data_IF_546491927054
#
_entry.id   IF_546491927054
#
_cell.length_a   1.000
_cell.length_b   1.000
_cell.length_c   1.000
_cell.angle_alpha   90.00
_cell.angle_beta   90.00
_cell.angle_gamma   90.00
#
_symmetry.space_group_name_H-M   'P 1'
#
loop_
_entity.id
_entity.type
_entity.pdbx_description
1 polymer ?
#
# COMPACT_ATOMS: atom_id res chain seq x y z
N UNK A 1 11.71 -19.32 15.44
CA UNK A 1 10.86 -19.36 15.15
C UNK A 1 10.29 -19.63 17.00
N UNK A 2 8.83 -18.42 17.41
CA UNK A 2 8.16 -19.17 18.79
C UNK A 2 7.73 -20.16 18.69
N UNK A 3 6.84 -20.54 19.54
CA UNK A 3 6.26 -21.34 20.54
C UNK A 3 4.87 -21.13 19.86
N UNK A 4 4.16 -21.90 19.32
CA UNK A 4 2.69 -21.31 19.02
C UNK A 4 1.85 -22.00 19.42
N UNK A 5 0.75 -21.51 20.75
CA UNK A 5 -0.13 -21.75 20.99
C UNK A 5 -1.73 -21.56 20.80
N UNK A 6 -2.27 -22.18 21.20
CA UNK A 6 -4.00 -21.84 20.97
C UNK A 6 -4.05 -20.57 22.03
N UNK A 7 -4.96 -19.24 21.35
CA UNK A 7 -5.24 -18.19 22.20
C UNK A 7 -6.44 -17.58 21.82
N UNK A 8 -7.31 -17.38 22.42
CA UNK A 8 -9.28 -17.31 21.51
C UNK A 8 -9.26 -16.19 21.31
N UNK A 9 -9.05 -15.69 20.01
CA UNK A 9 -9.16 -14.34 19.68
C UNK A 9 -10.27 -14.38 18.18
N UNK A 10 -10.66 -12.90 18.03
CA UNK A 10 -11.66 -12.75 16.93
C UNK A 10 -11.04 -12.55 15.32
N UNK A 11 -11.27 -13.52 14.98
CA UNK A 11 -11.27 -13.90 13.56
C UNK A 11 -11.39 -12.21 12.78
N UNK A 12 -12.38 -11.82 12.93
CA UNK A 12 -12.57 -10.59 12.21
C UNK A 12 -11.47 -9.35 12.79
N UNK A 13 -11.19 -9.24 13.97
CA UNK A 13 -10.21 -8.70 14.37
C UNK A 13 -8.40 -8.76 13.87
N UNK A 14 -8.52 -10.33 13.57
CA UNK A 14 -7.35 -10.89 13.20
C UNK A 14 -7.10 -10.51 11.73
N UNK A 15 -8.17 -10.64 10.77
CA UNK A 15 -7.75 -10.30 9.47
C UNK A 15 -7.57 -9.08 9.52
N UNK A 16 -8.65 -8.20 9.95
CA UNK A 16 -8.26 -6.76 10.00
C UNK A 16 -7.22 -6.23 10.13
N UNK A 17 -6.46 -6.84 11.05
CA UNK A 17 -5.09 -6.49 11.85
C UNK A 17 -3.51 -7.00 11.00
N UNK A 18 -4.32 -8.01 10.30
CA UNK A 18 -3.19 -8.86 9.53
C UNK A 18 -3.48 -7.82 7.43
N UNK A 19 -4.52 -7.36 7.13
CA UNK A 19 -4.45 -6.28 6.09
C UNK A 19 -3.51 -5.05 6.65
N UNK A 20 -4.02 -4.37 8.16
CA UNK A 20 -3.09 -2.94 8.14
C UNK A 20 -1.48 -3.46 8.54
N UNK A 21 -0.89 -4.71 8.70
CA UNK A 21 0.12 -4.73 9.16
C UNK A 21 0.60 -4.97 7.61
N UNK A 22 0.33 -5.85 6.70
CA UNK A 22 0.82 -5.41 5.36
C UNK A 22 0.56 -4.49 4.38
N UNK A 23 -0.25 -3.29 4.87
CA UNK A 23 -0.17 -2.17 4.34
C UNK A 23 1.14 -1.25 4.92
N UNK A 24 1.22 -1.29 6.35
CA UNK A 24 2.35 -1.00 7.27
C UNK A 24 3.69 -1.19 6.53
N UNK A 25 3.45 -3.37 6.09
CA UNK A 25 5.29 -3.52 6.06
C UNK A 25 5.52 -3.55 4.79
N UNK A 26 4.66 -3.07 3.82
CA UNK A 26 5.35 -2.64 2.12
C UNK A 26 5.60 -0.84 1.80
N UNK A 27 4.90 -0.18 2.98
CA UNK A 27 5.72 1.56 3.56
C UNK A 27 6.82 1.13 3.86
N UNK A 28 6.90 0.26 4.75
CA UNK A 28 8.60 0.56 5.71
C UNK A 28 9.48 -0.66 5.01
N UNK A 29 8.79 -1.41 4.32
CA UNK A 29 10.03 -2.13 3.32
C UNK A 29 10.35 -1.30 2.62
N UNK A 30 9.82 -0.55 1.38
CA UNK A 30 10.35 0.72 0.59
C UNK A 30 11.62 1.32 1.27
N UNK A 31 10.72 2.16 2.29
CA UNK A 31 11.18 3.06 3.22
C UNK A 31 12.45 2.72 3.49
N UNK A 32 12.86 1.57 4.43
CA UNK A 32 14.13 0.75 4.07
C UNK A 32 14.99 0.30 3.47
N UNK A 33 14.77 0.21 1.98
CA UNK A 33 15.21 0.93 0.68
C UNK A 33 15.81 1.81 0.88
N UNK A 34 14.89 2.54 0.58
CA UNK A 34 15.17 4.10 0.06
C UNK A 34 15.88 4.40 1.30
N UNK A 35 16.13 4.44 2.26
CA UNK A 35 16.81 4.96 3.46
C UNK A 35 18.19 3.94 4.14
N UNK A 36 18.48 3.39 3.52
CA UNK A 36 19.44 2.12 3.57
C UNK A 36 19.59 1.71 5.15
N UNK A 37 17.81 1.89 5.96
CA UNK A 37 17.63 1.33 6.82
C UNK A 37 17.62 -0.12 8.10
N UNK A 38 18.25 -0.64 8.20
CA UNK A 38 18.33 -2.20 8.32
C UNK A 38 17.57 -2.17 9.50
N UNK A 39 17.12 -0.84 10.25
CA UNK A 39 16.04 -1.31 11.71
C UNK A 39 15.02 -1.24 11.57
N UNK A 40 14.78 -0.31 10.06
CA UNK A 40 12.97 -0.65 9.86
C UNK A 40 12.83 -1.69 8.67
N UNK A 41 14.14 -2.73 8.10
CA UNK A 41 13.92 -4.04 7.92
C UNK A 41 13.79 -5.13 8.40
N UNK A 42 14.48 -4.83 10.09
CA UNK A 42 14.04 -5.67 11.07
C UNK A 42 13.05 -5.45 11.55
N UNK A 43 12.13 -4.65 11.53
CA UNK A 43 10.80 -4.15 12.18
C UNK A 43 9.99 -4.80 10.68
N UNK A 44 9.99 -4.94 9.80
CA UNK A 44 9.74 -5.38 8.63
C UNK A 44 9.33 -6.96 8.63
N UNK A 45 10.64 -7.53 9.39
CA UNK A 45 10.77 -9.01 9.61
C UNK A 45 9.54 -9.11 11.07
N UNK A 46 9.90 -8.48 11.89
CA UNK A 46 9.15 -9.12 13.31
C UNK A 46 7.30 -8.55 12.50
N UNK A 47 6.96 -7.91 12.10
CA UNK A 47 5.64 -7.53 11.46
C UNK A 47 5.18 -8.94 10.47
N UNK A 48 6.04 -9.44 9.76
CA UNK A 48 6.18 -10.35 9.03
C UNK A 48 5.67 -11.68 10.12
N UNK A 49 6.64 -11.96 11.09
CA UNK A 49 6.46 -12.93 12.15
C UNK A 49 4.96 -12.48 13.13
N UNK A 50 4.57 -11.44 12.94
CA UNK A 50 2.87 -11.39 13.70
C UNK A 50 1.50 -11.87 12.97
N UNK A 51 2.03 -11.51 11.10
CA UNK A 51 1.40 -12.24 10.58
C UNK A 51 1.05 -13.72 10.58
N UNK A 52 2.55 -14.39 10.46
CA UNK A 52 2.47 -15.57 10.95
C UNK A 52 1.53 -16.40 12.25
N UNK A 53 2.04 -15.58 13.20
CA UNK A 53 1.28 -15.64 14.56
C UNK A 53 -0.18 -15.74 14.48
N UNK A 54 -0.94 -14.62 13.61
CA UNK A 54 -2.17 -14.21 13.52
C UNK A 54 -2.66 -15.58 12.82
N UNK A 55 -2.16 -15.92 11.53
CA UNK A 55 -2.49 -16.98 10.34
C UNK A 55 -2.82 -18.52 11.47
N UNK A 56 -1.70 -18.99 11.77
CA UNK A 56 -2.20 -20.05 13.24
C UNK A 56 -3.58 -19.97 13.78
N UNK A 57 -3.05 -18.69 14.83
CA UNK A 57 -4.48 -18.29 15.39
C UNK A 57 -5.96 -18.08 14.64
N UNK A 58 -6.00 -17.84 13.32
CA UNK A 58 -7.05 -18.03 12.52
C UNK A 58 -7.64 -18.98 12.15
N UNK A 59 -6.62 -19.61 12.01
CA UNK A 59 -6.67 -21.21 11.05
C UNK A 59 -7.83 -22.16 13.03
N UNK A 60 -6.49 -22.18 13.95
CA UNK A 60 -7.02 -22.73 15.01
C UNK A 60 -8.97 -22.52 15.39
N UNK A 61 -8.57 -21.07 15.38
CA UNK A 61 -10.12 -20.37 15.84
C UNK A 61 -11.28 -21.04 14.81
N UNK A 62 -10.84 -21.06 13.21
CA UNK A 62 -11.99 -21.28 12.48
C UNK A 62 -11.97 -23.37 12.55
N UNK A 63 -11.12 -23.60 12.76
CA UNK A 63 -10.96 -25.18 13.15
C UNK A 63 -11.68 -25.44 14.40
N UNK A 64 -11.69 -24.75 15.73
CA UNK A 64 -12.94 -25.16 16.76
C UNK A 64 -14.17 -24.70 16.82
N UNK A 65 -14.51 -23.66 15.46
CA UNK A 65 -16.06 -23.28 14.72
C UNK A 65 -16.32 -24.55 13.79
N UNK A 66 -15.81 -25.06 13.04
CA UNK A 66 -16.37 -25.98 12.05
C UNK A 66 -16.81 -27.33 13.10
N UNK A 67 -18.37 -27.49 12.93
CA UNK A 67 -18.68 -28.99 13.39
C UNK A 67 -19.48 -29.71 12.16
N UNK A 68 -19.65 -29.23 10.60
CA UNK A 68 -19.66 -30.04 9.70
C UNK A 68 -19.43 -29.33 8.87
N UNK A 69 -20.06 -29.99 7.65
CA UNK A 69 -19.53 -29.63 6.14
C UNK A 69 -20.03 -28.14 5.63
N UNK A 70 -21.18 -27.81 6.10
CA UNK A 70 -22.00 -26.72 5.51
C UNK A 70 -20.69 -25.93 6.57
N UNK A 71 -20.58 -25.32 7.81
CA UNK A 71 -19.74 -25.24 8.52
C UNK A 71 -18.27 -24.60 8.00
N UNK A 72 -17.89 -25.54 7.32
CA UNK A 72 -16.38 -25.64 6.35
C UNK A 72 -16.34 -25.36 5.53
N UNK A 73 -17.65 -24.98 4.42
CA UNK A 73 -17.53 -24.21 3.08
C UNK A 73 -17.61 -22.66 3.85
N UNK A 74 -19.28 -22.31 4.57
CA UNK A 74 -19.17 -20.53 5.03
C UNK A 74 -17.47 -20.27 5.59
N UNK A 75 -17.01 -21.45 6.37
CA UNK A 75 -15.25 -20.94 6.85
C UNK A 75 -14.25 -20.84 6.10
N UNK A 76 -14.19 -21.64 4.93
CA UNK A 76 -13.18 -21.55 4.10
C UNK A 76 -12.28 -20.43 3.86
N UNK A 77 -13.34 -18.88 3.43
CA UNK A 77 -13.12 -17.89 3.00
C UNK A 77 -12.22 -17.06 4.10
N UNK A 78 -12.50 -17.61 5.25
CA UNK A 78 -11.69 -16.67 6.37
C UNK A 78 -10.00 -17.51 6.22
N UNK A 79 -9.49 -18.87 6.01
CA UNK A 79 -8.46 -19.69 6.17
C UNK A 79 -7.74 -19.29 5.09
N UNK A 80 -8.23 -18.73 3.65
CA UNK A 80 -7.98 -18.05 2.45
C UNK A 80 -7.48 -17.32 2.50
N UNK A 81 -8.04 -16.38 3.44
CA UNK A 81 -8.09 -15.67 3.22
C UNK A 81 -6.55 -14.99 4.53
N UNK A 82 -6.68 -15.58 5.40
CA UNK A 82 -5.24 -15.65 6.46
C UNK A 82 -4.27 -15.84 5.73
N UNK A 83 -4.25 -17.21 5.38
CA UNK A 83 -2.95 -17.73 4.25
C UNK A 83 -2.35 -16.74 3.30
N UNK A 84 -3.66 -16.15 2.41
CA UNK A 84 -2.82 -15.31 1.46
C UNK A 84 -2.23 -13.90 2.31
N UNK A 85 -2.81 -13.30 3.26
CA UNK A 85 -2.17 -12.28 3.86
C UNK A 85 -1.03 -12.31 4.50
N UNK A 86 -0.60 -14.14 4.83
CA UNK A 86 0.70 -14.38 5.36
C UNK A 86 1.54 -14.36 3.69
N UNK A 87 1.12 -15.18 3.00
CA UNK A 87 1.83 -14.98 1.61
C UNK A 87 2.43 -13.54 1.40
N UNK A 88 1.60 -12.49 1.24
CA UNK A 88 1.15 -11.21 0.80
C UNK A 88 2.61 -10.70 1.81
N UNK A 89 2.71 -11.42 3.11
CA UNK A 89 3.75 -10.68 3.96
C UNK A 89 5.12 -11.03 4.18
N UNK A 90 5.18 -12.23 3.46
CA UNK A 90 6.58 -13.02 3.53
C UNK A 90 7.19 -12.34 2.08
N UNK A 91 6.38 -12.23 1.07
CA UNK A 91 6.83 -11.42 0.04
C UNK A 91 7.22 -10.05 0.21
N UNK A 92 6.44 -9.00 1.10
CA UNK A 92 6.37 -7.89 1.31
C UNK A 92 8.37 -7.96 1.98
N UNK A 93 8.28 -9.32 3.00
CA UNK A 93 9.87 -8.93 3.59
C UNK A 93 10.67 -9.76 2.61
N UNK A 94 10.54 -10.20 1.81
CA UNK A 94 11.80 -10.50 0.55
C UNK A 94 12.22 -8.75 0.26
N UNK A 95 11.54 -7.82 -0.01
CA UNK A 95 11.69 -6.59 -0.48
C UNK A 95 12.69 -6.06 0.85
N UNK A 96 12.14 -6.53 2.32
CA UNK A 96 13.16 -5.86 3.11
C UNK A 96 14.38 -6.87 3.47
N UNK A 97 14.44 -7.65 3.04
CA UNK A 97 15.64 -9.04 3.10
C UNK A 97 16.89 -7.97 2.00
N UNK A 98 16.46 -7.20 0.32
CA UNK A 98 17.55 -6.38 -0.27
C UNK A 98 18.38 -5.91 1.00
N UNK A 99 17.83 -5.13 1.71
CA UNK A 99 18.70 -3.41 2.14
C UNK A 99 19.23 -4.82 3.67
N UNK A 100 18.94 -5.91 4.38
CA UNK A 100 19.57 -7.23 5.26
C UNK A 100 20.52 -7.87 4.87
N UNK A 101 20.48 -8.09 3.54
CA UNK A 101 21.79 -8.50 2.76
C UNK A 101 22.59 -7.96 2.35
N UNK A 102 22.58 -6.49 2.57
CA UNK A 102 23.44 -5.53 1.37
C UNK A 102 23.44 -5.53 0.13
N UNK A 103 22.58 -6.05 -0.48
CA UNK A 103 22.47 -6.22 -1.88
C UNK A 103 22.78 -4.58 -2.46
N UNK A 104 23.52 -4.42 -3.50
CA UNK A 104 24.01 -3.13 -3.73
C UNK A 104 22.64 -2.27 -4.94
N UNK A 105 22.18 -1.51 -4.39
CA UNK A 105 20.97 -1.23 -4.92
C UNK A 105 21.58 -0.48 -6.34
N UNK A 106 20.64 -0.86 -7.26
CA UNK A 106 20.55 -0.20 -8.35
C UNK A 106 20.03 1.60 -8.23
N UNK A 107 21.20 2.19 -8.94
CA UNK A 107 20.22 3.59 -8.65
C UNK A 107 18.83 3.79 -9.12
N UNK A 108 18.78 3.21 -10.63
CA UNK A 108 17.41 3.38 -11.16
C UNK A 108 16.25 2.97 -10.31
N UNK A 109 16.73 1.94 -9.41
CA UNK A 109 15.47 1.43 -8.10
C UNK A 109 15.26 2.58 -7.28
N UNK A 110 16.42 3.10 -6.64
CA UNK A 110 16.33 4.30 -5.76
C UNK A 110 15.56 5.72 -6.27
N UNK A 111 15.89 5.46 -7.92
CA UNK A 111 15.01 6.58 -8.68
C UNK A 111 13.53 6.27 -8.36
N UNK A 112 13.01 5.04 -9.04
CA UNK A 112 11.84 4.59 -9.45
C UNK A 112 10.77 5.15 -7.63
N UNK A 113 11.82 4.78 -6.59
CA UNK A 113 10.79 4.48 -5.18
C UNK A 113 11.14 6.33 -5.25
N UNK A 114 11.97 7.09 -5.07
CA UNK A 114 12.06 8.11 -5.13
C UNK A 114 10.74 9.22 -5.84
N UNK A 115 10.57 8.98 -7.27
CA UNK A 115 9.44 9.59 -7.90
C UNK A 115 8.22 8.72 -7.67
N UNK A 116 7.73 8.14 -6.83
CA UNK A 116 6.35 7.83 -6.63
C UNK A 116 5.17 8.90 -6.66
N UNK A 117 4.10 8.57 -6.95
CA UNK A 117 3.37 9.41 -6.82
C UNK A 117 2.97 10.18 -4.99
N UNK A 118 3.29 9.04 -4.49
CA UNK A 118 3.30 9.40 -2.80
C UNK A 118 4.56 8.83 -2.52
N UNK A 119 5.56 9.63 -2.41
CA UNK A 119 7.16 9.74 -2.16
C UNK A 119 7.37 9.44 -0.23
N UNK A 120 8.50 8.45 -0.35
CA UNK A 120 8.68 8.58 1.09
C UNK A 120 9.72 9.71 1.42
N UNK A 121 9.14 10.29 2.88
CA UNK A 121 10.21 11.13 3.18
C UNK A 121 11.11 10.82 4.73
N UNK A 122 11.66 11.34 4.93
CA UNK A 122 12.09 11.59 6.36
C UNK A 122 12.40 12.91 6.66
N UNK A 123 11.63 13.37 7.99
CA UNK A 123 11.64 14.63 8.46
C UNK A 123 11.95 14.98 10.12
N UNK A 124 12.63 15.98 10.23
CA UNK A 124 13.13 15.96 11.55
C UNK A 124 12.22 17.18 12.63
N UNK A 125 11.40 16.72 12.92
CA UNK A 125 10.57 17.73 14.21
C UNK A 125 11.91 18.68 15.04
N UNK A 126 12.12 20.29 13.80
CA UNK A 126 12.63 21.34 15.03
C UNK A 126 11.60 22.01 15.17
N UNK A 127 10.49 22.22 14.92
CA UNK A 127 9.46 23.01 15.34
C UNK A 127 9.12 23.24 16.58
N UNK A 128 9.69 24.14 17.59
CA UNK A 128 8.68 24.18 18.77
C UNK A 128 7.19 24.20 19.27
N UNK A 129 6.40 24.94 18.16
CA UNK A 129 5.34 24.41 18.31
C UNK A 129 4.51 23.36 17.95
N UNK A 130 4.74 22.12 17.49
CA UNK A 130 4.39 20.48 17.62
C UNK A 130 4.88 20.19 18.13
N UNK A 131 6.33 20.03 19.15
CA UNK A 131 6.42 19.58 20.34
C UNK A 131 5.33 19.53 21.35
N UNK A 132 5.34 18.14 22.00
CA UNK A 132 4.40 17.40 22.93
C UNK A 132 3.14 17.43 22.85
N UNK A 133 2.63 17.69 21.62
CA UNK A 133 1.35 17.74 20.76
C UNK A 133 1.03 16.22 20.19
N UNK A 134 -0.26 15.80 20.62
CA UNK A 134 -0.62 14.52 19.92
C UNK A 134 -0.55 14.23 18.68
N UNK A 135 -0.31 13.97 17.87
CA UNK A 135 -0.49 13.64 15.94
C UNK A 135 -1.93 13.79 15.59
N UNK A 136 -2.89 13.22 16.44
CA UNK A 136 -4.35 13.32 16.30
C UNK A 136 -4.86 15.09 16.47
N UNK A 137 -4.09 15.44 17.39
CA UNK A 137 -4.46 16.76 17.99
C UNK A 137 -4.04 17.85 16.55
N UNK A 138 -2.80 17.33 15.94
CA UNK A 138 -2.51 18.49 14.98
C UNK A 138 -2.85 18.14 13.58
N UNK A 139 -3.83 16.91 13.73
CA UNK A 139 -4.37 16.30 12.44
C UNK A 139 -3.44 16.53 10.99
N UNK A 140 -2.19 15.98 11.34
CA UNK A 140 -1.35 15.94 9.99
C UNK A 140 -1.85 15.44 8.90
N UNK A 141 -2.76 13.88 9.36
CA UNK A 141 -3.03 13.14 7.97
C UNK A 141 -4.35 14.13 7.14
N UNK A 142 -5.10 14.77 8.11
CA UNK A 142 -5.98 16.14 7.43
C UNK A 142 -6.05 17.36 7.12
N UNK A 143 -4.11 18.07 7.40
CA UNK A 143 -3.46 19.41 7.35
C UNK A 143 -2.24 18.91 5.94
N UNK A 144 -2.05 17.83 6.02
CA UNK A 144 -0.85 17.65 4.67
C UNK A 144 -1.20 16.52 4.11
N UNK A 145 -1.80 15.23 4.19
CA UNK A 145 -2.31 14.47 3.23
C UNK A 145 -1.00 13.56 3.50
N UNK A 146 -0.18 13.46 4.59
CA UNK A 146 0.88 12.75 4.97
C UNK A 146 0.39 11.30 6.29
N UNK A 147 0.64 10.23 5.95
CA UNK A 147 0.51 9.29 7.11
C UNK A 147 2.49 9.32 7.43
N UNK A 148 1.97 9.00 8.93
CA UNK A 148 3.56 8.69 9.56
C UNK A 148 3.92 7.25 10.07
N UNK A 149 4.19 6.61 9.36
CA UNK A 149 4.66 5.01 9.31
C UNK A 149 5.51 4.87 10.47
N UNK A 150 6.52 5.54 11.13
CA UNK A 150 7.78 5.32 11.98
C UNK A 150 8.37 6.96 12.25
N UNK A 151 8.86 7.08 13.68
CA UNK A 151 9.25 7.84 13.95
C UNK A 151 10.50 7.07 15.05
N UNK A 152 11.99 8.05 14.76
CA UNK A 152 12.72 7.76 15.42
C UNK A 152 13.05 8.29 16.38
N UNK A 153 13.10 7.93 17.58
CA UNK A 153 13.40 8.89 19.07
C UNK A 153 14.32 8.46 19.90
N UNK A 154 15.89 9.42 19.60
CA UNK A 154 16.92 8.83 20.13
C UNK A 154 17.30 7.29 19.28
N UNK A 155 17.71 6.26 20.12
CA UNK A 155 18.22 5.08 19.99
C UNK A 155 16.39 4.23 19.69
N UNK A 156 15.37 5.15 20.02
CA UNK A 156 14.49 3.96 19.62
C UNK A 156 13.39 3.96 18.82
N UNK A 157 12.55 3.23 18.21
CA UNK A 157 11.50 4.02 17.01
C UNK A 157 9.99 3.71 17.87
N UNK A 158 8.85 4.14 17.19
CA UNK A 158 7.62 4.15 17.62
C UNK A 158 7.30 3.86 15.67
N UNK A 159 7.00 2.48 15.71
CA UNK A 159 6.51 2.28 14.33
C UNK A 159 4.55 2.16 14.64
N UNK A 160 4.01 2.40 13.30
CA UNK A 160 2.76 2.64 13.51
C UNK A 160 2.27 3.62 14.73
N UNK A 161 2.83 4.93 14.56
CA UNK A 161 1.82 5.48 15.89
C UNK A 161 0.97 6.12 15.91
N UNK A 162 0.19 5.90 16.72
CA UNK A 162 -0.96 6.35 16.85
C UNK A 162 -1.85 7.85 17.64
N UNK A 163 -2.96 8.03 16.86
CA UNK A 163 -3.57 9.83 17.23
C UNK A 163 -3.09 9.93 18.51
N UNK A 164 -2.63 9.10 19.10
CA UNK A 164 -2.11 9.51 21.06
C UNK A 164 -0.80 9.91 20.94
N UNK A 165 -0.10 9.59 20.30
CA UNK A 165 1.37 9.40 19.88
C UNK A 165 1.96 10.94 20.29
N UNK A 166 2.52 11.68 21.43
CA UNK A 166 3.01 13.24 21.18
C UNK A 166 4.55 12.94 20.40
N UNK A 167 4.48 13.95 19.53
CA UNK A 167 5.88 14.39 18.59
C UNK A 167 7.03 15.28 20.00
N UNK A 168 8.45 14.58 19.72
CA UNK A 168 8.89 15.44 20.56
C UNK A 168 9.88 16.13 19.52
N UNK A 169 10.59 16.90 19.83
CA UNK A 169 11.82 17.75 19.10
C UNK A 169 12.94 16.43 19.11
N UNK A 170 13.47 16.58 17.95
CA UNK A 170 14.33 15.64 17.08
C UNK A 170 14.20 14.52 16.95
N UNK A 171 12.51 14.58 16.98
CA UNK A 171 12.02 12.99 16.66
C UNK A 171 11.99 12.98 14.62
N UNK A 172 12.52 12.02 14.25
CA UNK A 172 12.55 12.19 13.10
C UNK A 172 11.91 11.09 12.55
N UNK A 173 10.55 11.71 11.81
CA UNK A 173 9.49 11.06 11.20
C UNK A 173 10.28 10.24 9.62
N UNK A 174 9.32 9.24 9.66
CA UNK A 174 9.29 8.73 8.30
C UNK A 174 7.71 8.50 7.76
N UNK A 175 7.40 9.38 6.89
CA UNK A 175 5.91 9.57 6.29
C UNK A 175 6.07 9.53 4.90
N UNK A 176 4.60 8.80 4.35
CA UNK A 176 3.99 8.85 2.89
C UNK A 176 3.10 9.96 2.80
N UNK A 177 3.71 10.22 1.18
CA UNK A 177 2.38 11.39 1.35
C UNK A 177 2.66 11.96 -0.24
N UNK A 178 1.54 12.47 -1.10
CA UNK A 178 1.49 13.52 -2.08
C UNK A 178 3.57 14.28 -2.47
N UNK A 179 3.54 14.88 -2.92
CA UNK A 179 4.46 15.73 -3.34
C UNK A 179 4.47 16.83 -2.23
N UNK A 180 2.79 17.63 -2.70
CA UNK A 180 2.79 18.41 -2.13
C UNK A 180 2.40 18.12 -0.33
N UNK A 181 1.76 17.40 -0.17
CA UNK A 181 1.88 16.87 1.33
C UNK A 181 3.30 16.96 2.18
N UNK A 182 4.20 16.29 1.63
CA UNK A 182 5.14 15.87 2.07
C UNK A 182 6.11 17.26 2.16
N UNK A 183 5.69 18.96 1.26
CA UNK A 183 6.31 19.82 1.50
C UNK A 183 5.50 20.62 2.61
N UNK A 184 4.22 20.33 3.02
CA UNK A 184 3.27 21.07 3.76
C UNK A 184 4.05 20.26 5.13
N UNK A 185 3.82 18.83 5.22
CA UNK A 185 4.60 18.15 6.48
C UNK A 185 6.45 18.85 6.75
N UNK A 186 6.96 19.19 5.67
CA UNK A 186 8.32 19.10 5.90
C UNK A 186 8.33 20.86 6.65
N UNK A 187 7.16 21.53 5.99
CA UNK A 187 6.81 22.81 6.55
C UNK A 187 6.79 22.62 8.33
N UNK A 188 4.89 21.93 8.07
CA UNK A 188 5.10 21.87 10.12
C UNK A 188 6.49 21.19 11.02
N UNK A 189 6.93 20.20 10.54
CA UNK A 189 7.80 19.81 11.63
C UNK A 189 9.28 20.90 11.37
N UNK A 190 9.57 21.69 10.74
CA UNK A 190 9.98 22.99 10.48
C UNK A 190 11.43 22.73 9.59
N UNK A 191 11.17 21.94 8.59
CA UNK A 191 12.11 22.35 7.10
C UNK A 191 13.06 21.51 7.09
N UNK A 192 13.44 20.80 7.70
CA UNK A 192 14.55 19.25 7.65
C UNK A 192 13.68 18.25 7.29
N UNK A 193 13.84 18.30 5.81
CA UNK A 193 13.17 17.19 5.21
C UNK A 193 14.29 16.35 3.72
N UNK A 194 14.53 15.00 3.98
CA UNK A 194 15.00 14.37 3.14
C UNK A 194 14.17 13.40 2.52
N UNK A 195 14.59 13.10 0.96
CA UNK A 195 13.91 11.90 -0.04
C UNK A 195 15.14 10.93 -0.22
N UNK A 196 15.73 10.57 0.40
CA UNK A 196 16.72 9.90 0.10
C UNK A 196 17.97 10.58 -0.23
N UNK A 197 19.25 9.84 -0.21
CA UNK A 197 20.83 10.44 -1.02
C UNK A 197 20.33 10.46 -2.78
N UNK A 198 20.49 11.58 -3.44
CA UNK A 198 20.51 11.07 -4.77
C UNK A 198 22.03 10.62 -5.16
N UNK A 199 22.02 8.77 -5.70
CA UNK A 199 23.30 8.16 -6.26
C UNK A 199 23.12 8.71 -7.75
N UNK A 200 24.31 9.52 -8.38
CA UNK A 200 24.36 9.92 -9.62
C UNK A 200 25.43 9.10 -10.17
N UNK A 201 25.48 8.32 -11.20
CA UNK A 201 25.83 7.34 -12.05
C UNK A 201 26.00 8.11 -13.23
N UNK A 202 26.55 7.96 -13.96
CA UNK A 202 26.25 8.75 -15.96
C UNK A 202 26.85 7.04 -16.14
N UNK A 203 25.26 7.05 -17.00
CA UNK A 203 25.31 5.83 -17.89
C UNK A 203 25.40 6.55 -19.07
N UNK A 204 26.20 5.85 -20.55
CA UNK A 204 25.70 6.16 -21.65
C UNK A 204 24.46 5.83 -22.25
N UNK A 205 24.09 7.28 -23.15
CA UNK A 205 23.11 7.35 -23.34
C UNK A 205 22.04 6.71 -23.69
N UNK A 206 22.39 5.49 -24.31
CA UNK A 206 21.43 4.27 -25.26
C UNK A 206 20.86 3.47 -23.63
N UNK A 207 21.87 3.34 -22.72
CA UNK A 207 21.64 2.30 -21.63
C UNK A 207 20.13 3.70 -21.04
N UNK A 208 20.75 4.82 -20.92
CA UNK A 208 19.66 5.60 -20.00
C UNK A 208 18.02 5.47 -20.26
N UNK A 209 17.77 5.20 -21.86
CA UNK A 209 16.88 4.78 -22.23
C UNK A 209 15.95 3.58 -21.70
N UNK A 210 17.04 2.86 -21.47
CA UNK A 210 16.25 1.46 -20.82
C UNK A 210 16.05 1.40 -19.85
N UNK A 211 17.26 2.10 -18.83
CA UNK A 211 17.11 1.68 -17.31
C UNK A 211 15.78 2.83 -17.52
N UNK A 212 15.65 4.07 -17.83
CA UNK A 212 14.02 4.92 -17.75
C UNK A 212 12.92 3.73 -18.06
N UNK A 213 12.88 3.03 -18.69
CA UNK A 213 12.00 1.78 -18.94
C UNK A 213 11.64 1.40 -17.82
N UNK A 214 12.91 0.19 -17.00
CA UNK A 214 13.10 -0.10 -16.22
C UNK A 214 12.27 0.24 -15.00
N UNK A 215 12.70 2.05 -14.64
CA UNK A 215 12.32 2.61 -13.84
C UNK A 215 10.85 2.31 -13.46
N UNK A 216 9.74 3.25 -14.95
CA UNK A 216 8.67 2.91 -14.99
C UNK A 216 8.05 2.06 -14.69
N UNK A 217 8.73 0.83 -15.16
CA UNK A 217 8.03 -0.50 -14.95
C UNK A 217 8.05 -1.48 -13.05
N UNK A 218 9.14 -0.67 -12.65
CA UNK A 218 9.30 -1.20 -11.02
C UNK A 218 8.75 0.49 -10.31
N UNK A 219 7.97 1.05 -10.76
CA UNK A 219 7.17 2.17 -10.56
C UNK A 219 5.73 1.59 -10.46
N UNK A 220 5.16 1.16 -12.03
CA UNK A 220 4.23 0.29 -11.74
C UNK A 220 4.10 -0.86 -10.97
N UNK A 221 4.70 -1.71 -10.84
CA UNK A 221 4.59 -2.78 -10.22
C UNK A 221 4.53 -2.25 -8.72
N UNK A 222 5.29 -1.35 -7.49
CA UNK A 222 5.10 -0.84 -7.00
C UNK A 222 3.62 -0.45 -6.65
N UNK A 223 2.54 0.32 -7.75
CA UNK A 223 1.40 0.97 -7.28
C UNK A 223 0.60 0.35 -7.34
N UNK A 224 0.62 -0.36 -8.33
CA UNK A 224 -0.02 -1.72 -8.42
C UNK A 224 -0.41 -2.64 -7.72
N UNK A 225 0.88 -3.13 -7.07
CA UNK A 225 0.33 -4.14 -6.05
C UNK A 225 0.00 -3.94 -5.03
N UNK A 226 0.57 -2.43 -4.41
CA UNK A 226 -0.37 -1.62 -3.11
C UNK A 226 -1.52 -1.11 -3.24
N UNK A 227 -2.08 -1.31 -4.35
CA UNK A 227 -4.07 -1.04 -4.99
C UNK A 227 -4.57 -2.73 -4.93
N UNK A 228 -3.80 -3.66 -5.12
CA UNK A 228 -4.15 -5.04 -5.50
C UNK A 228 -5.12 -5.50 -4.07
N UNK A 229 -3.68 -5.09 -2.95
CA UNK A 229 -3.80 -5.17 -1.65
C UNK A 229 -5.09 -4.56 -0.95
N UNK A 230 -5.46 -3.45 -1.02
CA UNK A 230 -6.46 -2.99 -0.66
C UNK A 230 -8.11 -3.27 -1.50
N UNK A 231 -7.79 -3.00 -2.62
CA UNK A 231 -8.97 -3.91 -3.96
C UNK A 231 -9.46 -5.28 -3.41
N UNK A 232 -8.40 -5.79 -3.36
CA UNK A 232 -9.43 -7.27 -3.11
C UNK A 232 -9.42 -7.17 -1.76
N UNK A 233 -9.39 -6.98 -0.45
CA UNK A 233 -9.91 -6.71 0.68
C UNK A 233 -11.12 -6.11 0.61
N UNK A 234 -11.07 -5.06 -0.42
CA UNK A 234 -12.30 -4.35 -0.76
C UNK A 234 -13.34 -5.08 -1.27
N UNK A 235 -12.99 -5.89 -2.26
CA UNK A 235 -13.79 -6.88 -3.38
C UNK A 235 -14.55 -8.13 -2.57
N UNK A 236 -13.68 -8.22 -1.13
CA UNK A 236 -14.46 -9.61 -0.23
C UNK A 236 -15.36 -8.50 0.83
N UNK A 237 -15.10 -7.28 1.02
CA UNK A 237 -15.83 -6.66 2.18
C UNK A 237 -17.24 -6.38 1.39
N UNK A 238 -17.19 -6.10 0.35
CA UNK A 238 -18.39 -5.45 -0.12
C UNK A 238 -19.11 -6.76 -0.92
N UNK A 239 -18.73 -8.04 -0.95
CA UNK A 239 -18.61 -8.82 -1.91
C UNK A 239 -18.78 -8.43 -3.66
N UNK A 240 -18.28 -7.64 -3.77
CA UNK A 240 -17.75 -7.11 -5.40
C UNK A 240 -17.17 -7.65 -6.30
N UNK A 241 -17.91 -8.56 -7.21
CA UNK A 241 -17.50 -9.42 -8.33
C UNK A 241 -16.45 -8.47 -9.13
N UNK A 242 -16.58 -7.01 -9.31
CA UNK A 242 -16.57 -6.05 -10.87
C UNK A 242 -14.95 -5.40 -10.06
N UNK A 243 -14.86 -5.42 -9.34
CA UNK A 243 -13.41 -4.89 -8.44
C UNK A 243 -12.43 -6.21 -8.33
N UNK A 244 -12.96 -7.73 -8.00
CA UNK A 244 -12.54 -8.87 -8.14
C UNK A 244 -11.79 -8.93 -9.81
N UNK A 245 -12.67 -8.91 -10.15
CA UNK A 245 -12.25 -8.37 -11.73
C UNK A 245 -11.18 -7.90 -12.21
N UNK A 246 -11.23 -6.51 -12.10
CA UNK A 246 -10.29 -5.89 -11.66
C UNK A 246 -9.04 -5.90 -11.04
N UNK A 247 -9.09 -6.60 -9.84
CA UNK A 247 -7.76 -7.09 -9.50
C UNK A 247 -7.09 -8.41 -10.26
N UNK A 248 -8.04 -8.96 -10.81
CA UNK A 248 -6.98 -10.44 -11.87
C UNK A 248 -6.67 -9.33 -13.15
N UNK A 249 -7.33 -8.32 -13.43
CA UNK A 249 -6.56 -7.55 -14.81
C UNK A 249 -5.46 -6.73 -14.26
N UNK A 250 -5.38 -6.25 -13.19
CA UNK A 250 -4.39 -5.94 -12.65
C UNK A 250 -3.05 -6.90 -12.52
N UNK A 251 -3.66 -8.10 -11.66
CA UNK A 251 -2.82 -9.13 -11.96
C UNK A 251 -1.87 -9.68 -13.53
N UNK A 252 -2.68 -9.92 -14.34
CA UNK A 252 -2.31 -10.09 -15.82
C UNK A 252 -1.26 -8.98 -16.09
N UNK A 253 -1.48 -8.27 -16.05
CA UNK A 253 -0.64 -6.27 -16.05
C UNK A 253 1.01 -6.49 -15.39
N UNK A 254 0.71 -7.25 -14.44
CA UNK A 254 1.60 -7.29 -13.65
C UNK A 254 2.43 -8.54 -14.18
N UNK A 255 2.41 -9.23 -14.59
CA UNK A 255 3.06 -10.45 -14.91
C UNK A 255 3.57 -9.77 -16.31
N UNK A 256 2.71 -9.45 -16.85
CA UNK A 256 3.35 -8.72 -18.46
C UNK A 256 4.80 -7.80 -17.77
N UNK A 257 4.63 -7.19 -17.24
CA UNK A 257 5.49 -5.47 -16.40
C UNK A 257 6.92 -6.67 -15.63
N UNK A 258 6.26 -7.25 -15.09
CA UNK A 258 7.59 -8.60 -14.33
C UNK A 258 8.88 -8.97 -15.43
N UNK A 259 7.93 -9.54 -16.17
CA UNK A 259 8.68 -10.38 -17.74
C UNK A 259 9.26 -9.74 -18.47
N UNK A 260 8.45 -8.30 -18.81
CA UNK A 260 9.65 -6.95 -19.20
C UNK A 260 10.79 -6.38 -18.67
N UNK A 261 10.40 -6.45 -17.31
CA UNK A 261 11.94 -5.93 -16.16
C UNK A 261 12.69 -7.32 -16.65
N UNK A 262 12.58 -8.21 -16.73
CA UNK A 262 13.45 -9.45 -16.88
C UNK A 262 14.19 -9.09 -17.81
N UNK A 263 13.28 -9.23 -19.24
CA UNK A 263 13.95 -8.89 -20.39
C UNK A 263 14.84 -7.79 -20.15
N UNK A 264 14.37 -6.93 -20.28
CA UNK A 264 15.02 -5.40 -20.02
C UNK A 264 16.53 -5.71 -18.99
N UNK A 265 16.57 -6.09 -18.05
CA UNK A 265 17.48 -6.57 -17.38
C UNK A 265 18.94 -7.22 -17.69
N UNK A 266 18.58 -8.51 -18.26
CA UNK A 266 19.34 -9.54 -19.18
C UNK A 266 19.62 -8.55 -20.37
N UNK A 267 18.78 -8.10 -21.30
CA UNK A 267 19.44 -7.33 -22.27
C UNK A 267 20.71 -6.22 -22.15
N UNK A 268 20.37 -5.15 -20.52
CA UNK A 268 21.57 -4.47 -19.91
C UNK A 268 22.65 -5.00 -19.33
N UNK A 269 22.67 -6.14 -19.21
CA UNK A 269 23.22 -6.94 -18.14
C UNK A 269 24.74 -6.80 -18.89
N UNK A 270 25.16 -6.75 -20.15
CA UNK A 270 26.27 -6.41 -20.83
C UNK A 270 26.62 -5.37 -21.05
N UNK A 271 26.35 -4.64 -20.89
CA UNK A 271 26.48 -2.97 -20.81
C UNK A 271 26.59 -2.00 -19.58
N UNK A 272 26.55 -3.18 -18.54
CA UNK A 272 26.86 -2.29 -17.22
C UNK A 272 28.67 -2.95 -16.82
N UNK A 273 29.12 -2.59 -16.22
CA UNK A 273 30.54 -2.99 -15.12
C UNK A 273 30.24 -4.19 -14.36
N UNK A 274 29.13 -3.95 -13.14
CA UNK A 274 28.58 -4.85 -12.56
C UNK A 274 27.30 -5.30 -12.76
N UNK A 275 26.65 -6.50 -13.09
CA UNK A 275 25.26 -6.96 -13.67
C UNK A 275 24.80 -7.48 -12.54
N UNK A 276 25.80 -7.91 -11.16
CA UNK A 276 24.91 -8.20 -10.07
C UNK A 276 24.40 -6.89 -9.44
N UNK A 277 24.01 -5.68 -9.68
CA UNK A 277 23.69 -4.78 -9.10
C UNK A 277 21.78 -4.56 -9.81
N UNK A 278 21.70 -5.51 -11.00
CA UNK A 278 20.37 -5.61 -11.43
C UNK A 278 19.75 -7.02 -10.49
N UNK A 279 20.02 -7.66 -9.56
CA UNK A 279 19.67 -8.83 -8.55
C UNK A 279 18.64 -7.90 -7.43
N UNK A 280 18.80 -6.50 -7.52
CA UNK A 280 17.91 -6.04 -6.42
C UNK A 280 17.05 -5.45 -7.01
N UNK A 281 17.29 -5.15 -8.71
CA UNK A 281 16.06 -4.91 -9.14
C UNK A 281 14.70 -6.80 -9.40
N UNK A 282 15.49 -7.54 -10.07
CA UNK A 282 14.98 -8.54 -10.10
C UNK A 282 13.86 -9.11 -8.97
N UNK A 283 14.55 -9.21 -7.69
CA UNK A 283 14.21 -9.50 -6.39
C UNK A 283 13.21 -8.78 -6.08
N UNK A 284 12.91 -7.28 -6.23
CA UNK A 284 11.74 -6.63 -6.17
C UNK A 284 11.10 -6.89 -6.97
N UNK A 285 11.09 -6.96 -8.42
CA UNK A 285 9.88 -7.41 -9.18
C UNK A 285 9.31 -8.17 -9.11
N UNK A 286 10.20 -9.71 -8.42
CA UNK A 286 9.84 -11.14 -7.90
C UNK A 286 8.58 -10.70 -6.62
N UNK A 287 9.49 -10.25 -5.88
CA UNK A 287 8.48 -9.69 -4.50
C UNK A 287 7.15 -9.06 -4.53
N UNK A 288 7.27 -8.44 -5.73
CA UNK A 288 5.75 -7.40 -5.87
C UNK A 288 5.20 -8.10 -6.94
N UNK A 289 5.25 -9.39 -7.29
CA UNK A 289 4.28 -10.02 -8.13
C UNK A 289 3.98 -10.87 -7.64
N UNK A 290 4.98 -11.80 -6.28
CA UNK A 290 4.22 -12.68 -5.16
C UNK A 290 3.13 -11.88 -4.00
N UNK A 291 3.28 -10.55 -3.88
CA UNK A 291 2.31 -9.57 -3.53
C UNK A 291 0.52 -9.75 -4.55
N UNK A 292 0.59 -9.27 -5.38
CA UNK A 292 -0.03 -9.89 -6.56
C UNK A 292 -0.65 -10.74 -6.29
N UNK A 293 -0.02 -11.49 -6.71
CA UNK A 293 -0.64 -13.44 -6.54
C UNK A 293 -1.32 -13.80 -5.24
N UNK A 294 -0.65 -13.29 -3.91
CA UNK A 294 -1.74 -13.34 -3.11
C UNK A 294 -2.53 -12.28 -2.97
N UNK A 295 -2.70 -11.23 -3.33
CA UNK A 295 -3.94 -10.62 -3.57
C UNK A 295 -5.24 -10.73 -4.61
N UNK A 296 -4.50 -11.23 -5.60
CA UNK A 296 -5.54 -12.36 -6.84
C UNK A 296 -6.12 -13.45 -5.82
N UNK A 297 -5.67 -14.11 -5.35
CA UNK A 297 -5.96 -15.26 -5.15
C UNK A 297 -6.79 -15.05 -3.65
N UNK A 298 -6.86 -13.29 -2.93
CA UNK A 298 -8.02 -13.00 -1.99
C UNK A 298 -9.06 -12.92 -2.71
N UNK A 299 -9.23 -11.97 -4.00
CA UNK A 299 -9.94 -11.55 -4.92
C UNK A 299 -10.85 -13.10 -5.39
N UNK A 300 -10.10 -14.11 -5.52
CA UNK A 300 -10.47 -15.14 -6.31
C UNK A 300 -11.49 -15.62 -5.16
N UNK A 301 -11.94 -15.87 -4.02
CA UNK A 301 -13.14 -16.29 -3.50
C UNK A 301 -14.10 -15.41 -3.76
N UNK A 302 -14.27 -14.19 -4.03
CA UNK A 302 -15.33 -13.46 -4.45
C UNK A 302 -15.45 -14.52 -5.73
N UNK A 303 -15.12 -14.45 -6.97
CA UNK A 303 -15.32 -14.88 -8.52
C UNK A 303 -15.43 -16.23 -8.59
N UNK A 304 -14.97 -16.83 -7.47
CA UNK A 304 -15.78 -18.28 -7.21
C UNK A 304 -17.21 -18.61 -6.82
N UNK A 305 -17.68 -17.86 -6.54
CA UNK A 305 -18.89 -17.24 -5.98
C UNK A 305 -19.07 -18.10 -4.48
N UNK A 306 -18.05 -17.86 -3.70
CA UNK A 306 -17.64 -18.46 -2.31
C UNK A 306 -18.09 -17.11 -1.58
N UNK A 307 -19.42 -17.09 -0.89
CA UNK A 307 -20.14 -15.89 -0.16
C UNK A 307 -18.80 -15.74 1.28
N UNK A 308 -18.71 -14.39 1.48
CA UNK A 308 -18.09 -13.99 2.52
C UNK A 308 -18.93 -14.27 3.72
N UNK A 309 -18.55 -14.96 4.62
CA UNK A 309 -18.95 -15.06 6.11
C UNK A 309 -19.18 -14.11 6.45
N UNK A 310 -20.23 -13.89 7.64
CA UNK A 310 -21.12 -12.88 7.68
C UNK A 310 -20.26 -11.81 9.15
N UNK A 311 -19.17 -12.32 9.53
CA UNK A 311 -17.94 -11.80 9.80
C UNK A 311 -17.86 -10.53 9.16
N UNK A 312 -18.06 -10.59 7.65
CA UNK A 312 -17.41 -9.67 6.52
C UNK A 312 -18.85 -8.54 6.86
N UNK A 313 -19.63 -9.10 7.08
CA UNK A 313 -20.97 -8.22 7.30
C UNK A 313 -20.72 -7.47 8.34
N UNK A 314 -20.21 -7.39 9.39
CA UNK A 314 -19.83 -7.58 10.89
C UNK A 314 -19.12 -5.84 10.55
N UNK A 315 -18.02 -6.18 9.66
CA UNK A 315 -17.43 -5.13 9.37
C UNK A 315 -18.15 -3.85 8.76
N UNK A 316 -19.03 -4.05 8.05
CA UNK A 316 -19.84 -3.05 6.90
C UNK A 316 -20.86 -2.34 7.59
N UNK A 317 -21.82 -3.62 8.35
CA UNK A 317 -22.87 -3.06 8.99
C UNK A 317 -22.61 -2.11 9.57
N UNK A 318 -22.11 -1.21 10.31
CA UNK A 318 -21.59 -0.07 11.02
C UNK A 318 -22.18 1.32 10.11
N UNK A 319 -21.80 1.20 8.89
CA UNK A 319 -21.96 2.43 7.46
C UNK A 319 -22.98 2.72 6.43
N UNK A 320 -23.75 1.42 6.26
CA UNK A 320 -24.40 0.90 4.91
C UNK A 320 -23.74 1.99 3.96
N UNK A 321 -22.80 1.85 3.46
CA UNK A 321 -21.93 1.74 2.39
C UNK A 321 -21.95 0.65 1.51
N UNK A 322 -21.63 1.53 -0.36
CA UNK A 322 -21.60 0.20 -1.33
C UNK A 322 -20.48 0.79 -2.26
N UNK A 323 -19.81 0.33 -2.87
CA UNK A 323 -18.69 0.66 -3.93
C UNK A 323 -19.78 0.90 -5.05
N UNK A 324 -18.74 1.82 -5.99
CA UNK A 324 -19.27 2.17 -7.25
C UNK A 324 -17.66 2.82 -8.02
N UNK A 325 -18.49 2.31 -8.99
CA UNK A 325 -17.14 2.77 -10.11
C UNK A 325 -18.10 4.46 -11.09
N UNK A 326 -16.93 5.14 -10.80
CA UNK A 326 -17.92 6.65 -11.80
C UNK A 326 -16.56 6.55 -12.53
N UNK A 327 -16.86 6.99 -14.28
CA UNK A 327 -15.73 7.97 -14.73
C UNK A 327 -16.14 9.30 -14.79
N UNK A 328 -15.02 10.23 -14.56
CA UNK A 328 -14.80 11.44 -15.29
C UNK A 328 -15.12 11.78 -16.38
N UNK A 329 -16.04 12.46 -16.65
CA UNK A 329 -16.17 13.12 -17.98
C UNK A 329 -14.77 14.28 -18.06
N UNK A 330 -15.18 14.45 -19.77
CA UNK A 330 -13.87 15.33 -19.62
C UNK A 330 -14.62 17.19 -19.16
N UNK A 331 -15.75 17.21 -19.38
CA UNK A 331 -16.29 18.80 -18.86
C UNK A 331 -16.59 18.70 -17.44
N UNK A 332 -16.29 17.82 -16.83
CA UNK A 332 -16.80 17.87 -15.66
C UNK A 332 -16.13 18.63 -14.46
N UNK A 333 -17.14 19.59 -14.07
CA UNK A 333 -16.45 20.56 -12.67
C UNK A 333 -15.57 20.08 -11.84
N UNK A 334 -15.03 18.85 -11.61
CA UNK A 334 -13.66 18.03 -11.00
C UNK A 334 -13.10 17.70 -11.39
N UNK A 335 -12.64 18.32 -12.56
CA UNK A 335 -11.55 17.97 -13.72
C UNK A 335 -10.55 18.70 -12.89
N UNK A 336 -9.23 18.18 -12.76
CA UNK A 336 -8.10 19.32 -12.43
C UNK A 336 -8.13 19.83 -11.00
N UNK A 337 -9.21 19.29 -10.61
CA UNK A 337 -9.46 19.20 -8.75
C UNK A 337 -8.32 18.19 -8.15
N UNK A 338 -7.73 18.65 -6.92
CA UNK A 338 -7.62 18.00 -5.65
C UNK A 338 -8.81 17.42 -5.12
N UNK A 339 -8.48 15.98 -4.54
CA UNK A 339 -10.09 15.68 -3.88
C UNK A 339 -10.85 16.36 -2.57
N UNK A 340 -9.94 17.28 -1.98
CA UNK A 340 -10.08 18.47 -1.15
C UNK A 340 -10.57 19.34 -1.77
N UNK A 341 -10.15 19.46 -3.09
CA UNK A 341 -11.05 20.79 -3.64
C UNK A 341 -12.48 20.23 -4.24
N UNK A 342 -12.66 19.32 -4.95
CA UNK A 342 -13.86 18.01 -5.35
C UNK A 342 -14.46 18.30 -4.31
N UNK A 343 -14.56 18.17 -3.36
CA UNK A 343 -15.73 18.21 -2.26
C UNK A 343 -16.51 17.08 -2.13
N UNK A 344 -16.15 16.14 -3.02
CA UNK A 344 -16.77 14.85 -3.04
C UNK A 344 -17.57 13.98 -1.88
N UNK A 345 -16.46 14.12 -0.80
CA UNK A 345 -16.57 13.16 0.15
C UNK A 345 -18.05 14.32 0.88
N UNK A 346 -18.19 15.32 0.84
CA UNK A 346 -18.88 16.75 1.71
C UNK A 346 -19.77 16.70 1.17
N UNK A 347 -20.21 16.67 -0.25
CA UNK A 347 -21.21 17.30 -1.19
C UNK A 347 -22.06 15.37 -1.20
N UNK A 348 -21.66 14.45 -1.25
CA UNK A 348 -22.25 13.20 -1.43
C UNK A 348 -22.36 12.01 -0.87
N UNK A 349 -21.34 11.96 0.54
CA UNK A 349 -21.07 10.85 1.26
C UNK A 349 -20.15 9.89 0.69
N UNK A 350 -19.48 9.94 -0.62
CA UNK A 350 -18.59 8.74 -1.26
C UNK A 350 -17.20 9.58 -1.25
N UNK A 351 -16.38 8.50 -0.13
CA UNK A 351 -15.18 8.21 -0.08
C UNK A 351 -14.62 7.64 -1.83
N UNK A 352 -13.42 8.62 -2.41
CA UNK A 352 -13.15 7.72 -3.08
C UNK A 352 -11.87 6.90 -2.34
N UNK A 353 -11.68 5.49 -2.95
CA UNK A 353 -10.61 4.49 -1.96
C UNK A 353 -9.56 4.35 -3.26
N UNK A 354 -10.20 4.44 -4.28
CA UNK A 354 -9.32 4.12 -5.87
C UNK A 354 -9.49 4.71 -6.69
N UNK A 355 -8.02 5.07 -7.61
CA UNK A 355 -8.40 5.77 -8.85
C UNK A 355 -7.97 4.99 -9.90
N UNK A 356 -8.62 4.56 -11.17
CA UNK A 356 -7.88 3.66 -12.25
C UNK A 356 -7.96 5.18 -13.48
N UNK A 357 -6.58 4.97 -13.65
CA UNK A 357 -5.90 6.41 -14.72
C UNK A 357 -5.33 5.21 -16.16
N UNK A 358 -5.64 5.36 -17.11
CA UNK A 358 -5.38 4.32 -18.38
C UNK A 358 -5.15 3.24 -17.82
N UNK A 359 -3.80 2.49 -17.69
CA UNK A 359 -3.72 1.51 -17.29
C UNK A 359 -3.49 1.10 -15.52
N UNK A 360 -3.47 2.21 -14.74
CA UNK A 360 -2.62 2.30 -13.60
C UNK A 360 -3.65 2.59 -12.71
N UNK A 361 -3.47 1.70 -11.38
CA UNK A 361 -4.17 2.09 -10.66
C UNK A 361 -4.10 2.42 -9.01
N UNK A 362 -4.53 3.33 -8.75
CA UNK A 362 -4.15 4.30 -7.66
C UNK A 362 -4.82 3.54 -6.12
N UNK A 363 -4.70 3.50 -4.95
CA UNK A 363 -5.20 3.38 -3.83
C UNK A 363 -4.62 4.28 -2.73
N UNK A 364 -5.20 4.09 -1.56
CA UNK A 364 -4.96 5.27 -0.23
C UNK A 364 -4.90 6.63 -0.58
N UNK A 365 -6.49 7.04 -1.94
CA UNK A 365 -6.57 8.52 -1.95
C UNK A 365 -6.35 9.31 -1.19
N UNK A 366 -5.48 10.31 -1.26
CA UNK A 366 -5.16 11.15 -0.27
C UNK A 366 -5.88 12.53 -0.58
N UNK A 367 -5.93 13.62 0.40
CA UNK A 367 -7.17 14.86 0.14
C UNK A 367 -6.17 15.55 -1.25
N UNK A 368 -4.97 15.41 -1.54
CA UNK A 368 -3.97 16.36 -2.62
C UNK A 368 -3.87 15.31 -3.71
N UNK A 369 -4.43 14.49 -3.68
CA UNK A 369 -4.46 13.44 -5.38
C UNK A 369 -5.50 14.26 -5.99
N UNK A 370 -5.16 14.81 -7.24
CA UNK A 370 -5.41 15.14 -8.11
C UNK A 370 -6.12 14.78 -9.64
N UNK A 371 -7.38 14.71 -9.82
CA UNK A 371 -8.29 14.19 -10.46
C UNK A 371 -8.47 14.41 -12.04
N UNK A 372 -8.00 13.91 -13.15
CA UNK A 372 -8.02 14.13 -14.40
C UNK A 372 -9.09 13.84 -15.29
N UNK A 373 -9.22 14.30 -16.13
CA UNK A 373 -10.39 13.18 -17.23
C UNK A 373 -9.66 11.96 -17.63
N UNK A 374 -11.05 11.47 -17.64
CA UNK A 374 -11.29 10.12 -18.19
C UNK A 374 -10.59 8.99 -16.54
N UNK A 375 -10.53 9.58 -15.84
CA UNK A 375 -10.17 9.13 -14.33
C UNK A 375 -11.40 7.69 -13.94
N UNK A 376 -11.64 6.58 -13.87
CA UNK A 376 -12.51 6.30 -12.99
C UNK A 376 -11.97 5.91 -11.78
N UNK A 377 -13.29 6.21 -10.61
CA UNK A 377 -13.31 6.57 -9.44
C UNK A 377 -13.49 5.24 -8.76
N UNK A 378 -12.90 4.56 -8.08
CA UNK A 378 -13.82 3.70 -7.24
C UNK A 378 -13.99 4.18 -5.74
N UNK A 379 -15.12 4.09 -5.33
CA UNK A 379 -15.66 5.11 -4.19
C UNK A 379 -16.40 4.01 -3.46
N UNK A 380 -16.56 4.63 -2.32
CA UNK A 380 -17.39 3.87 -1.23
C UNK A 380 -18.50 4.81 -0.32
N UNK A 381 -19.72 4.83 -0.13
CA UNK A 381 -20.17 5.31 0.59
C UNK A 381 -21.73 5.14 0.75
N UNK A 382 -22.62 5.94 0.78
CA UNK A 382 -24.10 5.75 0.49
C UNK A 382 -24.56 5.66 -0.41
N UNK A 383 -25.64 4.61 -1.19
CA UNK A 383 -26.25 4.36 -2.19
C UNK A 383 -26.78 5.40 -2.60
N UNK A 384 -27.55 6.55 -1.72
CA UNK A 384 -28.08 8.10 -2.42
C UNK A 384 -26.83 8.77 -2.91
N UNK A 385 -25.40 9.05 -2.18
CA UNK A 385 -24.72 9.54 -2.67
C UNK A 385 -24.19 8.97 -4.01
N UNK A 386 -24.28 7.82 -4.55
CA UNK A 386 -23.82 7.47 -5.89
C UNK A 386 -24.45 8.15 -6.77
N UNK A 387 -25.45 8.78 -7.18
CA UNK A 387 -26.24 9.28 -7.83
C UNK A 387 -25.66 11.04 -7.98
N UNK A 388 -25.72 11.65 -6.83
CA UNK A 388 -25.00 13.05 -7.31
C UNK A 388 -23.54 12.70 -7.19
N UNK A 389 -22.51 11.49 -7.15
CA UNK A 389 -21.33 11.67 -7.69
C UNK A 389 -21.49 11.83 -8.96
N UNK A 390 -22.21 10.69 -9.79
CA UNK A 390 -22.25 11.01 -11.14
C UNK A 390 -22.46 12.38 -12.04
N UNK A 391 -23.39 13.00 -11.19
CA UNK A 391 -23.97 14.13 -11.35
C UNK A 391 -22.47 15.40 -11.55
N UNK A 392 -21.82 14.99 -10.05
CA UNK A 392 -20.56 15.86 -10.54
C UNK A 392 -19.54 15.51 -11.76
N UNK A 393 -19.19 13.96 -11.80
CA UNK A 393 -18.40 13.73 -12.68
C UNK A 393 -18.60 13.95 -13.76
N UNK A 394 -20.45 14.30 -14.42
CA UNK A 394 -20.59 14.84 -15.80
C UNK A 394 -19.65 15.91 -16.55
#
# INVERSE_FOLDING_TARGET
MKKISFEPISVKNSISEMKNIAELMIDLAYSSLLFRNLEISDEVMKLEEQVHVLTYLVDMNTMLAVRDSKDAEELEPIIRIGYNFDRISNAIADIAKITINKLDLHPTLFEAIRQSEEPLIRAIVTNKEINNKKIGKLQIRSETGCDIIAIRRGNGWIFDPTKDTKLKLNDVLFARGSVKGNQLLCNMTGGQCTRGEKEKENFPIELEHDLTIIKQYILEMKNTSEAMIGLAFSAILFNNREIAEDVFEMEERLDFVQLEVQKSVLANAKCVNDPTRFVSILRLATATEEISDGATSIAEIVLRGLEPHPVFEIIMNETDEIISKIQISEKSKIVNQTISESNIQINTGMKVIAIKRNNDYFYGINKNTMLLPEDVLITVGPEEGKQLLMEMAK
#
